data_IF_539945567365
#
_entry.id   IF_539945567365
#
_cell.length_a   1.000
_cell.length_b   1.000
_cell.length_c   1.000
_cell.angle_alpha   90.00
_cell.angle_beta   90.00
_cell.angle_gamma   90.00
#
_symmetry.space_group_name_H-M   'P 1'
#
loop_
_entity.id
_entity.type
_entity.pdbx_description
1 polymer ?
#
# COMPACT_ATOMS: atom_id res chain seq x y z
N UNK A 1 -2.43 -16.16 -9.97
CA UNK A 1 -1.49 -15.51 -8.85
C UNK A 1 -0.61 -13.76 -10.11
N UNK A 2 -1.00 -12.82 -9.90
CA UNK A 2 -0.40 -11.87 -10.18
C UNK A 2 0.79 -11.66 -9.81
N UNK A 3 1.73 -11.31 -10.87
CA UNK A 3 3.28 -11.17 -10.65
C UNK A 3 3.48 -9.58 -10.76
N UNK A 4 4.85 -8.76 -9.88
CA UNK A 4 4.87 -7.35 -9.97
C UNK A 4 5.39 -7.26 -8.87
N UNK A 5 5.67 -5.82 -9.12
CA UNK A 5 7.18 -5.29 -7.89
C UNK A 5 6.25 -5.10 -6.39
N UNK A 6 6.67 -4.03 -5.91
CA UNK A 6 5.84 -3.41 -4.57
C UNK A 6 4.68 -3.01 -4.57
N UNK A 7 4.06 -2.68 -6.27
CA UNK A 7 2.58 -2.16 -6.11
C UNK A 7 2.25 -3.04 -7.03
N UNK A 8 2.34 -4.57 -7.18
CA UNK A 8 1.46 -5.48 -7.35
C UNK A 8 0.69 -5.81 -6.52
N UNK A 9 -0.06 -5.74 -5.37
CA UNK A 9 -0.94 -6.21 -4.55
C UNK A 9 -2.04 -5.05 -4.73
N UNK A 10 -1.86 -3.74 -5.64
CA UNK A 10 -2.73 -3.04 -5.99
C UNK A 10 -3.46 -3.23 -6.98
N UNK A 11 -2.51 -4.20 -8.05
CA UNK A 11 -3.23 -4.62 -8.97
C UNK A 11 -3.89 -6.05 -9.01
N UNK A 12 -3.50 -6.24 -7.94
CA UNK A 12 -4.03 -7.99 -7.08
C UNK A 12 -5.32 -7.52 -6.95
N UNK A 13 -5.39 -6.59 -5.81
CA UNK A 13 -6.96 -5.74 -5.33
C UNK A 13 -8.04 -5.23 -6.41
N UNK A 14 -7.40 -4.75 -7.75
CA UNK A 14 -8.07 -4.13 -8.60
C UNK A 14 -8.89 -5.31 -9.49
N UNK A 15 -8.01 -6.87 -9.69
CA UNK A 15 -8.22 -7.77 -10.32
C UNK A 15 -9.22 -8.37 -9.46
N UNK A 16 -9.02 -8.19 -8.06
CA UNK A 16 -10.09 -8.85 -6.46
C UNK A 16 -11.41 -8.13 -7.24
N UNK A 17 -11.51 -7.12 -7.33
CA UNK A 17 -13.24 -5.72 -7.87
C UNK A 17 -13.10 -6.24 -8.85
N UNK A 18 -12.69 -6.58 -10.08
CA UNK A 18 -13.27 -7.16 -11.29
C UNK A 18 -13.73 -8.34 -10.90
N UNK A 19 -13.51 -9.29 -10.15
CA UNK A 19 -13.36 -10.92 -10.02
C UNK A 19 -15.07 -10.84 -8.80
N UNK A 20 -15.04 -10.17 -8.58
CA UNK A 20 -16.38 -9.57 -7.41
C UNK A 20 -17.12 -8.95 -8.13
N UNK A 21 -16.98 -8.41 -9.45
CA UNK A 21 -18.19 -8.04 -10.05
C UNK A 21 -19.19 -9.11 -10.45
N UNK A 22 -18.53 -10.22 -10.82
CA UNK A 22 -19.94 -11.53 -11.46
C UNK A 22 -20.66 -11.85 -10.12
N UNK A 23 -21.61 -12.03 -10.62
CA UNK A 23 -22.33 -12.60 -9.54
C UNK A 23 -22.02 -13.93 -8.86
N UNK A 24 -21.22 -14.42 -8.91
CA UNK A 24 -21.36 -15.85 -9.22
C UNK A 24 -19.95 -15.84 -7.57
N UNK A 25 -19.25 -14.83 -6.96
CA UNK A 25 -18.55 -14.90 -6.18
C UNK A 25 -18.72 -13.70 -5.17
N UNK A 26 -19.01 -14.10 -3.97
CA UNK A 26 -19.52 -13.49 -2.54
C UNK A 26 -17.94 -12.90 -2.37
N UNK A 27 -16.89 -13.63 -1.92
CA UNK A 27 -16.34 -13.33 -1.51
C UNK A 27 -14.73 -13.50 -2.05
N UNK A 28 -13.48 -12.58 -2.09
CA UNK A 28 -12.34 -13.01 -2.67
C UNK A 28 -11.17 -13.08 -1.69
N UNK A 29 -10.45 -13.80 -1.46
CA UNK A 29 -8.93 -14.07 -0.65
C UNK A 29 -8.28 -13.31 -1.82
N UNK A 30 -7.83 -12.14 -1.09
CA UNK A 30 -6.35 -11.57 -1.90
C UNK A 30 -5.01 -11.33 -0.68
N UNK A 31 -4.06 -12.69 -1.86
CA UNK A 31 -2.77 -12.92 -0.08
C UNK A 31 -1.76 -12.37 -0.87
N UNK A 32 -0.61 -11.74 -0.39
CA UNK A 32 0.81 -11.37 -0.97
C UNK A 32 1.31 -11.82 0.43
N UNK A 33 2.76 -12.77 -0.13
CA UNK A 33 3.64 -13.24 0.32
C UNK A 33 5.03 -13.19 -0.40
N UNK A 34 6.27 -12.81 0.45
CA UNK A 34 6.97 -12.88 -0.08
C UNK A 34 8.29 -13.43 1.04
N UNK A 35 9.64 -14.11 0.61
CA UNK A 35 10.43 -15.40 1.13
C UNK A 35 11.80 -14.16 1.23
N UNK A 36 12.44 -14.43 2.39
CA UNK A 36 13.82 -13.85 2.00
C UNK A 36 14.60 -14.80 1.53
N UNK A 37 15.48 -14.59 0.32
CA UNK A 37 16.29 -15.63 -0.45
C UNK A 37 17.05 -14.88 -0.37
N UNK A 38 18.81 -15.38 0.06
CA UNK A 38 20.38 -14.78 -0.71
C UNK A 38 20.09 -14.22 -1.69
N UNK A 39 19.64 -15.00 -3.04
CA UNK A 39 20.12 -14.77 -4.51
C UNK A 39 19.32 -13.44 -4.47
N UNK A 40 18.46 -13.17 -4.41
CA UNK A 40 17.20 -12.27 -4.03
C UNK A 40 17.89 -11.02 -3.55
N UNK A 41 18.58 -11.14 -2.39
CA UNK A 41 19.20 -10.17 -1.67
C UNK A 41 20.19 -9.89 -2.30
N UNK A 42 21.19 -10.36 -3.05
CA UNK A 42 22.20 -10.21 -3.64
C UNK A 42 21.73 -9.49 -5.02
N UNK A 43 20.84 -9.77 -5.58
CA UNK A 43 20.47 -9.08 -6.50
C UNK A 43 20.04 -7.75 -6.58
N UNK A 44 19.20 -7.45 -5.36
CA UNK A 44 18.65 -5.97 -4.41
C UNK A 44 20.20 -5.32 -3.89
N UNK A 45 21.38 -5.80 -3.93
CA UNK A 45 22.54 -5.40 -2.90
C UNK A 45 23.68 -5.07 -4.80
N UNK A 46 23.22 -5.78 -5.19
CA UNK A 46 23.90 -5.42 -6.64
C UNK A 46 23.38 -4.06 -7.52
N UNK A 47 22.27 -4.00 -7.81
CA UNK A 47 21.41 -3.33 -7.59
C UNK A 47 21.38 -1.52 -7.13
N UNK A 48 22.17 -1.80 -6.03
CA UNK A 48 22.37 -0.51 -4.71
C UNK A 48 21.24 -0.21 -4.23
N UNK A 49 19.83 -1.20 -3.97
CA UNK A 49 18.47 -0.81 -3.65
C UNK A 49 18.33 -1.03 -1.63
N UNK A 50 19.58 -1.85 -1.94
CA UNK A 50 19.58 -2.17 -0.40
C UNK A 50 20.38 -1.37 0.54
N UNK A 51 20.23 -1.45 1.81
CA UNK A 51 20.85 -0.02 2.89
C UNK A 51 22.35 -1.05 3.13
N UNK A 52 23.18 -0.34 3.48
CA UNK A 52 24.66 -0.59 3.97
C UNK A 52 24.63 -1.22 5.39
N UNK A 53 24.73 -2.65 5.80
CA UNK A 53 24.38 -3.06 6.90
C UNK A 53 25.28 -2.35 8.39
N UNK A 54 26.81 -1.67 7.51
CA UNK A 54 27.72 -0.45 8.26
C UNK A 54 27.10 0.78 8.42
N UNK A 55 26.02 1.44 7.88
CA UNK A 55 25.23 2.71 8.00
C UNK A 55 23.53 2.12 8.30
N UNK A 56 23.88 2.21 9.41
CA UNK A 56 21.95 1.83 9.51
C UNK A 56 21.25 2.89 9.47
N UNK A 57 21.65 4.07 9.55
CA UNK A 57 20.75 5.31 9.08
C UNK A 57 20.74 6.12 7.79
N UNK A 58 21.53 4.53 7.16
CA UNK A 58 22.35 5.28 5.78
C UNK A 58 20.80 5.01 4.33
N UNK A 59 20.58 5.32 3.16
CA UNK A 59 19.76 5.29 2.37
C UNK A 59 19.96 3.51 1.96
N UNK A 60 18.75 3.09 0.89
CA UNK A 60 18.13 2.04 1.02
C UNK A 60 17.21 1.27 1.93
N UNK A 61 16.19 0.19 1.21
CA UNK A 61 15.73 -0.58 1.57
C UNK A 61 16.12 -1.41 3.24
N UNK A 62 15.50 -1.70 3.90
CA UNK A 62 15.83 -3.21 4.58
C UNK A 62 14.42 -4.42 4.03
N UNK A 63 15.82 -5.41 3.08
CA UNK A 63 15.03 -6.30 3.10
C UNK A 63 13.73 -7.39 3.87
N UNK A 64 12.46 -7.69 3.77
CA UNK A 64 12.00 -8.39 4.52
C UNK A 64 10.92 -9.73 4.28
N UNK A 65 10.94 -10.25 5.17
CA UNK A 65 9.92 -11.69 4.69
C UNK A 65 8.61 -11.40 5.26
N UNK A 66 7.72 -12.21 4.94
CA UNK A 66 6.40 -12.01 5.61
C UNK A 66 5.00 -12.27 4.43
N UNK A 67 4.20 -12.34 4.96
CA UNK A 67 2.55 -12.09 4.20
C UNK A 67 1.52 -11.20 4.86
N UNK A 68 0.62 -10.93 3.82
CA UNK A 68 -0.35 -10.49 4.05
C UNK A 68 -1.98 -11.04 3.53
N UNK A 69 -3.01 -10.84 4.28
CA UNK A 69 -3.56 -11.03 3.20
C UNK A 69 -5.10 -10.33 3.52
N UNK A 70 -5.65 -9.72 3.07
CA UNK A 70 -7.41 -9.40 3.15
C UNK A 70 -8.25 -10.18 2.25
N UNK A 71 -9.77 -10.27 2.98
CA UNK A 71 -10.38 -10.90 2.39
C UNK A 71 -11.47 -9.83 2.12
N UNK A 72 -12.10 -9.83 0.97
CA UNK A 72 -12.76 -9.17 -0.22
C UNK A 72 -13.96 -9.51 0.18
N UNK A 73 -15.35 -8.55 0.67
CA UNK A 73 -16.65 -9.07 -0.09
C UNK A 73 -17.58 -7.94 -0.96
N UNK A 74 -18.16 -8.14 -1.51
CA UNK A 74 -18.76 -7.43 -2.34
C UNK A 74 -20.09 -6.52 -1.65
N UNK A 75 -19.56 -5.58 -1.42
CA UNK A 75 -20.48 -4.18 -1.05
C UNK A 75 -21.69 -3.83 -1.42
N UNK A 76 -22.76 -4.32 -1.41
CA UNK A 76 -24.43 -3.79 -1.35
C UNK A 76 -24.55 -2.82 -0.60
N UNK A 77 -24.90 -1.31 -2.01
CA UNK A 77 -25.05 -0.13 -0.80
C UNK A 77 -26.11 -0.27 0.49
N UNK A 78 -25.64 -0.40 1.42
CA UNK A 78 -26.64 -0.13 2.84
C UNK A 78 -26.33 -1.60 3.14
N UNK A 79 -25.39 -2.42 2.65
CA UNK A 79 -26.02 -3.80 3.25
C UNK A 79 -24.64 -3.96 4.79
N UNK A 80 -24.86 -4.80 5.49
CA UNK A 80 -24.05 -5.11 6.65
C UNK A 80 -23.21 -6.05 6.10
N UNK A 81 -21.58 -6.29 6.14
CA UNK A 81 -21.14 -7.09 6.06
C UNK A 81 -21.64 -8.91 6.62
N UNK A 82 -21.37 -9.66 5.46
CA UNK A 82 -22.10 -11.03 5.68
C UNK A 82 -21.01 -12.06 7.16
N UNK A 83 -20.14 -11.28 6.84
CA UNK A 83 -19.06 -11.82 8.25
C UNK A 83 -19.21 -10.64 9.17
N UNK A 84 -19.13 -10.76 10.52
CA UNK A 84 -18.84 -9.90 11.08
C UNK A 84 -17.03 -9.76 11.53
N UNK A 85 -16.90 -9.25 10.57
CA UNK A 85 -15.12 -8.91 10.41
C UNK A 85 -14.73 -8.65 12.12
N UNK A 86 -13.93 -9.21 12.28
CA UNK A 86 -13.03 -9.00 14.28
C UNK A 86 -12.59 -7.99 13.83
N UNK A 87 -12.15 -7.49 12.57
CA UNK A 87 -10.57 -6.69 11.85
C UNK A 87 -12.16 -5.77 11.22
N UNK A 88 -12.09 -4.36 11.61
CA UNK A 88 -12.39 -3.16 11.33
C UNK A 88 -13.36 -3.51 9.55
N UNK A 89 -14.39 -3.68 9.64
CA UNK A 89 -15.66 -3.14 8.40
C UNK A 89 -15.12 -1.94 7.67
N UNK A 90 -13.79 -2.01 7.20
CA UNK A 90 -13.61 -0.58 6.29
C UNK A 90 -13.42 -1.07 4.61
N UNK A 91 -14.44 -0.05 4.42
CA UNK A 91 -14.70 -0.19 2.64
C UNK A 91 -13.36 0.20 1.92
N UNK A 92 -12.83 -0.42 0.60
CA UNK A 92 -12.36 0.56 -0.57
C UNK A 92 -13.28 1.06 -1.00
N UNK A 93 -13.07 2.48 -1.42
CA UNK A 93 -13.75 3.37 -2.13
C UNK A 93 -13.63 3.26 -3.70
N UNK A 94 -12.50 3.05 -4.02
CA UNK A 94 -11.65 3.44 -5.20
C UNK A 94 -10.32 2.37 -5.34
N UNK A 95 -10.04 1.81 -6.53
CA UNK A 95 -8.87 1.47 -6.76
C UNK A 95 -8.54 1.82 -7.89
N UNK A 96 -6.93 3.05 -8.03
CA UNK A 96 -6.25 3.15 -9.21
C UNK A 96 -5.08 2.34 -9.46
N UNK A 97 -4.95 0.97 -10.25
CA UNK A 97 -4.15 0.54 -10.21
C UNK A 97 -2.38 1.07 -11.05
N UNK A 98 -2.56 2.14 -10.93
CA UNK A 98 -1.45 3.12 -11.38
C UNK A 98 -0.88 2.96 -12.48
N UNK A 99 0.47 3.16 -13.36
CA UNK A 99 1.12 3.52 -14.31
C UNK A 99 2.39 2.12 -13.93
N UNK A 100 3.08 1.96 -14.83
CA UNK A 100 4.56 1.51 -15.17
C UNK A 100 5.07 3.00 -15.63
N UNK A 101 6.27 3.47 -14.80
CA UNK A 101 7.09 4.03 -15.75
C UNK A 101 8.83 3.93 -16.27
N UNK A 102 9.61 4.27 -16.28
CA UNK A 102 11.04 4.09 -16.90
C UNK A 102 11.59 4.76 -16.40
N UNK A 103 11.50 5.75 -15.89
CA UNK A 103 12.90 6.59 -14.96
C UNK A 103 11.92 7.08 -13.90
N UNK A 104 13.58 6.82 -12.91
CA UNK A 104 13.01 7.06 -11.55
C UNK A 104 12.83 8.83 -11.04
N UNK A 105 12.61 9.61 -12.16
CA UNK A 105 12.73 11.09 -12.29
C UNK A 105 10.69 10.90 -12.43
N UNK A 106 10.76 10.04 -13.21
CA UNK A 106 9.19 10.46 -13.34
C UNK A 106 7.96 9.81 -12.49
N UNK A 107 8.48 8.90 -11.37
CA UNK A 107 8.11 8.55 -10.15
C UNK A 107 7.22 9.57 -9.40
N UNK A 108 7.64 10.88 -9.51
CA UNK A 108 6.37 11.75 -8.79
C UNK A 108 5.45 12.04 -9.56
N UNK A 109 5.56 12.37 -10.60
CA UNK A 109 4.49 12.54 -11.38
C UNK A 109 3.55 11.57 -11.68
N UNK A 110 4.10 10.09 -11.70
CA UNK A 110 2.93 8.85 -11.61
C UNK A 110 2.34 8.78 -10.45
N UNK A 111 2.95 9.00 -9.42
CA UNK A 111 1.82 9.16 -7.70
C UNK A 111 1.38 10.23 -7.88
N UNK A 112 1.60 11.24 -8.61
CA UNK A 112 0.85 12.28 -8.72
C UNK A 112 -0.52 12.44 -9.59
N UNK A 113 0.20 11.49 -10.38
CA UNK A 113 -1.20 10.82 -11.51
C UNK A 113 -2.43 10.29 -10.76
N UNK A 114 -2.07 9.33 -9.73
CA UNK A 114 -2.81 7.92 -9.11
C UNK A 114 -3.23 9.25 -7.93
N UNK A 115 -2.57 10.42 -7.71
CA UNK A 115 -3.34 10.76 -6.74
C UNK A 115 -4.69 11.93 -6.91
N UNK A 116 -4.59 12.56 -8.03
CA UNK A 116 -5.46 12.97 -8.84
C UNK A 116 -6.40 12.20 -9.32
N UNK A 117 -6.62 11.12 -9.30
CA UNK A 117 -8.02 10.32 -9.55
C UNK A 117 -8.39 9.67 -8.61
N UNK A 118 -7.59 9.84 -7.25
CA UNK A 118 -8.49 9.22 -6.22
C UNK A 118 -9.33 10.50 -5.66
N UNK A 119 -10.09 9.87 -4.51
CA UNK A 119 -11.44 10.90 -3.64
C UNK A 119 -10.57 11.97 -3.27
N UNK A 120 -11.50 12.95 -2.61
CA UNK A 120 -10.75 14.20 -2.03
C UNK A 120 -11.30 13.60 -0.92
N UNK A 121 -11.27 14.63 0.17
CA UNK A 121 -11.12 14.18 1.53
C UNK A 121 -10.45 12.94 1.98
N UNK A 122 -9.45 13.24 1.63
CA UNK A 122 -7.92 12.16 2.38
C UNK A 122 -7.73 12.53 3.72
N UNK A 123 -7.98 12.04 4.94
CA UNK A 123 -7.27 12.55 6.27
C UNK A 123 -5.61 12.20 6.59
N UNK A 124 -5.24 11.12 5.78
CA UNK A 124 -3.88 10.91 6.19
C UNK A 124 -3.80 9.49 5.38
N UNK A 125 -2.26 9.22 4.76
CA UNK A 125 -1.99 8.38 4.15
C UNK A 125 -0.88 7.29 4.74
N UNK A 126 -1.14 5.90 3.78
CA UNK A 126 0.48 5.27 4.28
C UNK A 126 0.98 4.58 3.04
N UNK A 127 1.85 5.05 2.91
CA UNK A 127 3.06 4.90 1.95
C UNK A 127 3.71 4.24 1.56
N UNK A 128 4.40 3.80 0.47
CA UNK A 128 5.22 2.98 0.22
C UNK A 128 6.91 3.39 0.42
N UNK A 129 7.39 4.38 1.17
CA UNK A 129 9.12 4.87 1.53
C UNK A 129 9.37 3.96 1.91
N UNK A 130 10.42 3.42 1.60
CA UNK A 130 11.51 2.56 2.39
C UNK A 130 12.88 2.93 2.40
N UNK A 131 12.81 3.95 2.01
CA UNK A 131 14.71 4.37 2.31
C UNK A 131 15.23 4.92 0.83
N UNK A 132 14.71 4.20 -0.44
CA UNK A 132 15.24 4.76 -1.84
C UNK A 132 14.61 5.82 -2.16
N UNK A 133 14.81 6.23 -3.57
CA UNK A 133 14.19 7.22 -4.10
C UNK A 133 12.31 6.98 -4.37
N UNK A 134 11.88 6.30 -3.52
CA UNK A 134 10.53 6.33 -3.27
C UNK A 134 10.07 7.65 -2.21
N UNK A 135 10.94 7.63 -1.38
CA UNK A 135 10.83 8.14 -0.46
C UNK A 135 10.74 10.01 -0.62
N UNK A 136 11.73 10.22 -2.00
CA UNK A 136 11.51 11.70 -2.58
C UNK A 136 10.79 11.81 -3.66
N UNK A 137 10.06 10.45 -3.94
CA UNK A 137 8.62 10.51 -5.50
C UNK A 137 7.77 10.79 -4.38
N UNK A 138 7.27 10.07 -3.41
CA UNK A 138 5.91 10.33 -2.69
C UNK A 138 6.12 11.46 -1.66
N UNK A 139 7.08 12.33 -1.11
CA UNK A 139 7.15 13.74 -0.44
C UNK A 139 6.96 14.80 -1.82
N UNK A 140 7.61 14.23 -2.93
CA UNK A 140 7.02 15.51 -3.82
C UNK A 140 5.66 15.63 -4.66
N UNK A 141 5.09 14.19 -4.18
CA UNK A 141 3.98 14.17 -5.28
C UNK A 141 2.81 14.30 -4.06
N UNK A 142 3.21 14.05 -2.76
CA UNK A 142 1.69 14.40 -1.80
C UNK A 142 2.13 15.58 -0.86
N UNK A 143 3.43 16.28 -1.42
CA UNK A 143 3.56 17.69 -0.68
C UNK A 143 3.66 17.50 1.14
N UNK A 144 3.67 18.15 1.52
CA UNK A 144 3.64 18.33 2.86
C UNK A 144 1.69 18.83 3.30
N UNK A 145 0.58 18.43 2.25
CA UNK A 145 -0.33 18.36 2.64
C UNK A 145 -1.10 17.65 3.30
N UNK A 146 -0.55 16.16 3.29
CA UNK A 146 -1.16 14.94 3.81
C UNK A 146 -0.40 14.26 4.56
N UNK A 147 -1.18 13.91 6.39
CA UNK A 147 0.32 13.11 7.02
C UNK A 147 0.50 11.85 6.05
N UNK A 148 1.78 11.37 6.31
CA UNK A 148 1.96 10.20 5.44
C UNK A 148 2.87 9.31 6.08
N UNK A 149 2.37 7.91 6.78
CA UNK A 149 2.97 7.28 7.55
C UNK A 149 3.45 6.03 6.45
N UNK A 150 4.70 5.26 6.33
CA UNK A 150 5.44 4.15 5.66
C UNK A 150 5.75 2.87 6.94
N UNK A 151 4.56 1.82 7.02
CA UNK A 151 5.14 0.96 8.11
C UNK A 151 6.62 0.06 7.51
N UNK A 152 7.10 0.27 6.25
CA UNK A 152 8.31 -0.40 6.06
C UNK A 152 9.55 0.26 6.45
N UNK A 153 9.91 1.50 7.16
CA UNK A 153 10.34 1.82 8.26
C UNK A 153 11.11 0.84 9.51
N UNK A 154 9.71 -0.04 9.57
CA UNK A 154 9.56 -0.54 11.30
C UNK A 154 9.32 -2.14 10.88
N UNK A 155 9.18 -2.16 9.37
CA UNK A 155 8.72 -3.81 9.14
C UNK A 155 9.81 -3.98 7.78
N UNK A 156 10.33 -3.33 7.30
CA UNK A 156 11.17 -3.40 6.03
C UNK A 156 10.62 -3.43 4.53
N UNK A 157 11.02 -3.76 3.90
CA UNK A 157 10.38 -3.58 2.21
C UNK A 157 10.38 -5.60 2.24
N UNK A 158 8.71 -6.25 2.07
CA UNK A 158 8.71 -7.50 1.28
C UNK A 158 7.94 -7.06 0.24
N UNK A 159 8.12 -6.53 -0.69
CA UNK A 159 7.90 -6.21 -2.18
C UNK A 159 6.47 -6.61 -1.97
N UNK A 160 5.33 -7.64 -2.59
CA UNK A 160 4.17 -7.87 -2.94
C UNK A 160 3.32 -8.18 -1.49
N UNK A 161 4.14 -8.58 -0.44
CA UNK A 161 3.44 -8.87 0.84
C UNK A 161 3.03 -7.28 1.75
N UNK A 162 3.96 -6.21 1.11
CA UNK A 162 4.34 -5.34 2.13
C UNK A 162 2.89 -4.06 1.95
N UNK A 163 2.32 -4.35 0.63
CA UNK A 163 1.05 -3.61 0.31
C UNK A 163 0.00 -3.50 1.46
N UNK A 164 -0.60 -4.96 1.37
CA UNK A 164 -1.26 -5.35 2.62
C UNK A 164 -0.97 -5.56 4.05
N UNK A 165 0.23 -5.38 4.66
CA UNK A 165 0.37 -4.03 5.90
C UNK A 165 0.43 -2.69 5.82
N UNK A 166 0.74 -2.28 4.35
CA UNK A 166 0.17 -0.61 4.18
C UNK A 166 -1.48 -0.63 4.68
N UNK A 167 -2.03 -1.61 3.88
CA UNK A 167 -3.80 -1.91 4.08
C UNK A 167 -4.52 -1.72 5.25
N UNK A 168 -3.60 -2.71 6.06
CA UNK A 168 -4.10 -2.78 7.59
C UNK A 168 -3.85 -2.51 8.57
N UNK A 169 -2.76 -0.99 7.86
CA UNK A 169 -2.32 -0.15 8.71
C UNK A 169 -3.39 0.74 8.84
N UNK A 170 -3.52 1.45 7.83
CA UNK A 170 -4.90 2.17 7.22
C UNK A 170 -5.91 2.16 7.84
N UNK A 171 -6.46 0.73 7.76
CA UNK A 171 -7.73 0.07 8.16
C UNK A 171 -7.59 0.57 9.99
N UNK A 172 -6.33 -0.48 10.53
CA UNK A 172 -6.53 -0.15 11.77
C UNK A 172 -6.77 1.57 11.84
N UNK A 173 -5.50 2.64 11.56
CA UNK A 173 -5.60 3.75 12.18
C UNK A 173 -6.99 4.47 11.83
N UNK A 174 -7.60 3.97 10.61
CA UNK A 174 -9.17 4.56 10.42
C UNK A 174 -10.13 4.22 11.79
N UNK A 175 -9.70 2.94 12.48
CA UNK A 175 -10.30 2.12 13.76
C UNK A 175 -10.22 2.71 14.81
N UNK A 176 -9.04 3.17 15.20
CA UNK A 176 -8.35 3.90 16.23
C UNK A 176 -8.40 5.14 16.31
N UNK A 177 -8.41 5.89 14.98
CA UNK A 177 -7.98 7.80 14.86
C UNK A 177 -6.58 7.64 15.39
N UNK A 178 -5.65 6.94 15.21
CA UNK A 178 -3.79 6.74 15.44
C UNK A 178 -3.04 6.11 14.61
N UNK A 179 -2.12 6.94 13.85
CA UNK A 179 -0.66 5.96 13.63
C UNK A 179 0.11 5.45 14.56
N UNK A 180 0.95 4.07 14.22
CA UNK A 180 1.76 3.68 14.70
C UNK A 180 2.58 4.92 14.86
N UNK A 181 3.09 4.65 16.66
CA UNK A 181 3.89 5.50 17.06
C UNK A 181 3.24 6.54 17.66
N UNK A 182 2.21 6.67 18.28
CA UNK A 182 1.08 7.21 18.55
C UNK A 182 0.39 8.93 18.20
N UNK A 183 0.87 9.31 16.41
CA UNK A 183 0.11 10.56 16.04
C UNK A 183 -1.58 10.52 16.00
N UNK A 184 -1.64 10.64 16.87
CA UNK A 184 -3.48 10.96 16.71
C UNK A 184 -3.59 11.60 15.51
N UNK A 185 -4.80 11.31 14.57
CA UNK A 185 -5.02 11.96 13.68
C UNK A 185 -6.63 12.52 14.06
N UNK A 186 -6.88 13.71 13.23
CA UNK A 186 -8.45 14.35 13.26
C UNK A 186 -9.29 13.21 12.72
N UNK A 187 -10.31 13.69 13.14
CA UNK A 187 -11.42 12.40 12.84
C UNK A 187 -11.89 12.57 11.27
N UNK A 188 -11.34 11.70 10.44
CA UNK A 188 -11.06 11.75 9.23
C UNK A 188 -11.99 10.68 8.43
N UNK A 189 -12.83 10.91 7.94
CA UNK A 189 -13.63 9.34 7.32
C UNK A 189 -12.59 8.78 6.14
N UNK A 190 -11.47 8.96 5.35
CA UNK A 190 -10.61 8.59 4.53
C UNK A 190 -9.57 8.46 4.69
N UNK A 191 -8.71 7.16 4.74
CA UNK A 191 -7.22 7.00 4.55
C UNK A 191 -6.90 6.91 2.82
N UNK A 192 -5.84 7.05 2.94
CA UNK A 192 -4.80 6.78 1.31
C UNK A 192 -4.09 5.68 1.51
N UNK A 193 -3.88 4.74 0.61
CA UNK A 193 -2.94 3.55 0.15
C UNK A 193 -2.15 3.97 -0.55
N UNK A 194 -0.73 4.26 -1.22
CA UNK A 194 -0.11 4.48 -1.64
C UNK A 194 1.03 3.32 -2.42
N UNK A 195 0.97 2.80 -3.35
CA UNK A 195 2.20 1.94 -3.61
C UNK A 195 2.94 2.39 -4.77
N UNK A 196 4.10 2.34 -4.69
CA UNK A 196 5.34 2.47 -5.40
C UNK A 196 6.26 1.52 -5.29
N UNK A 197 7.20 0.28 -6.33
CA UNK A 197 7.83 -0.42 -6.56
C UNK A 197 8.99 0.40 -6.93
N UNK A 198 10.12 -0.81 -7.01
CA UNK A 198 11.61 -0.55 -6.95
C UNK A 198 11.45 -0.52 -9.08
N UNK A 199 11.40 -1.71 -9.15
CA UNK A 199 10.57 -1.53 -11.18
C UNK A 199 9.45 -0.76 -11.58
N UNK A 200 9.05 0.02 -11.16
CA UNK A 200 8.78 1.09 -11.74
C UNK A 200 7.40 1.26 -11.54
N UNK A 201 6.85 0.61 -11.01
CA UNK A 201 5.26 0.83 -10.78
C UNK A 201 4.47 1.20 -10.16
N UNK A 202 3.36 1.63 -10.37
CA UNK A 202 2.59 2.76 -9.14
C UNK A 202 1.31 2.07 -9.18
N UNK A 203 0.80 2.61 -7.75
CA UNK A 203 -0.93 2.48 -7.80
C UNK A 203 -1.35 3.47 -5.93
N UNK A 204 -2.68 3.15 -6.06
CA UNK A 204 -3.00 3.50 -4.96
C UNK A 204 -4.60 3.62 -4.66
N UNK A 205 -4.93 3.28 -3.72
CA UNK A 205 -6.88 3.11 -3.26
C UNK A 205 -6.88 3.93 -2.39
N UNK A 206 -8.51 4.21 -2.03
CA UNK A 206 -8.88 5.20 -0.64
C UNK A 206 -9.21 4.03 -0.11
N UNK A 207 -9.98 3.82 1.00
CA UNK A 207 -10.44 3.19 2.41
C UNK A 207 -11.13 4.06 2.79
N UNK A 208 -12.61 3.75 3.37
CA UNK A 208 -13.20 4.44 4.98
C UNK A 208 -13.94 3.21 5.38
N UNK A 209 -14.34 3.80 6.85
CA UNK A 209 -14.43 3.33 7.73
C UNK A 209 -16.19 3.18 7.53
N UNK A 210 -16.55 1.74 7.59
CA UNK A 210 -18.12 1.40 7.22
C UNK A 210 -18.41 1.60 8.84
N UNK A 211 -19.93 2.16 8.72
CA UNK A 211 -20.62 2.57 9.69
C UNK A 211 -21.14 1.53 9.67
#
# INVERSE_FOLDING_TARGET
TVVGDGAVGILALKLAEDLLAFDELDFCLVVGAEEIDPLVCEAYRQWRFLRKPSKPTGRGMIMSEGAGAVLLERSDDGGVPSVKAVVSAARIEQIVPGRNFFRRSEAAAEIGSVLARLENGIGFGVGSANGTFIDRAERAAVRNELPLYSPKIALGESVGASIFWQLVVAAQALKTGTLPGGLSLAAVPRALVLACGLNQQTGGLTLRLSR
#
